data_IF_354084330246
#
_entry.id   IF_354084330246
#
_cell.length_a   1.000
_cell.length_b   1.000
_cell.length_c   1.000
_cell.angle_alpha   90.00
_cell.angle_beta   90.00
_cell.angle_gamma   90.00
#
_symmetry.space_group_name_H-M   'P 1'
#
loop_
_entity.id
_entity.type
_entity.pdbx_description
1 polymer ?
#
# COMPACT_ATOMS: atom_id res chain seq x y z
N UNK A 1 9.43 14.40 4.26
CA UNK A 1 8.77 12.74 3.64
C UNK A 1 7.58 12.88 2.67
N UNK A 2 8.83 13.87 1.53
CA UNK A 2 7.92 13.73 0.32
C UNK A 2 7.38 13.08 -0.86
N UNK A 3 8.14 11.81 -0.61
CA UNK A 3 7.81 10.72 -1.45
C UNK A 3 6.67 9.59 -1.37
N UNK A 4 6.23 9.77 0.45
CA UNK A 4 5.18 9.05 0.94
C UNK A 4 3.83 9.59 1.14
N UNK A 5 3.13 10.13 0.38
CA UNK A 5 1.99 10.62 0.27
C UNK A 5 1.59 10.45 1.81
N UNK A 6 1.07 9.38 2.56
CA UNK A 6 0.38 9.18 3.96
C UNK A 6 1.16 10.27 5.18
N UNK A 7 2.41 10.49 4.61
CA UNK A 7 2.98 11.06 5.58
C UNK A 7 3.32 10.31 7.30
N UNK A 8 3.55 8.86 6.70
CA UNK A 8 4.00 8.75 7.90
C UNK A 8 5.18 6.66 7.45
N UNK A 9 6.50 6.96 8.38
CA UNK A 9 7.03 5.74 7.46
C UNK A 9 6.41 4.28 8.18
N UNK A 10 5.82 3.13 7.05
CA UNK A 10 5.29 2.28 7.13
C UNK A 10 6.13 1.44 8.23
N UNK A 11 5.24 0.58 9.05
CA UNK A 11 5.73 -0.22 10.21
C UNK A 11 5.61 -2.05 9.43
N UNK A 12 6.61 -2.92 9.68
CA UNK A 12 6.09 -4.45 9.58
C UNK A 12 4.70 -4.72 9.66
N UNK A 13 4.14 -4.20 10.80
CA UNK A 13 2.56 -4.41 10.72
C UNK A 13 1.64 -4.48 9.99
N UNK A 14 2.26 -3.33 9.01
CA UNK A 14 0.93 -2.89 7.68
C UNK A 14 1.02 -3.91 6.93
N UNK A 15 2.30 -4.20 6.62
CA UNK A 15 2.43 -5.29 5.62
C UNK A 15 1.99 -6.68 6.14
N UNK A 16 1.93 -7.30 7.38
CA UNK A 16 1.39 -8.17 8.03
C UNK A 16 0.01 -7.80 8.48
N UNK A 17 -0.97 -7.14 8.28
CA UNK A 17 -2.54 -7.18 7.88
C UNK A 17 -2.99 -7.42 6.94
N UNK A 18 -1.82 -6.99 6.11
CA UNK A 18 -2.76 -7.12 4.42
C UNK A 18 -1.73 -8.54 4.08
N UNK A 19 -0.92 -9.27 4.19
CA UNK A 19 -0.63 -10.33 4.04
C UNK A 19 -1.73 -11.27 4.66
N UNK A 20 -2.12 -11.36 5.98
CA UNK A 20 -2.89 -12.10 6.50
C UNK A 20 -4.44 -12.07 5.76
N UNK A 21 -4.65 -10.83 5.99
CA UNK A 21 -5.89 -10.72 4.88
C UNK A 21 -6.08 -11.30 3.92
N UNK A 22 -5.28 -11.03 2.79
CA UNK A 22 -4.70 -11.80 1.49
C UNK A 22 -4.90 -13.52 2.02
N UNK A 23 -4.39 -13.89 2.75
CA UNK A 23 -4.89 -15.25 3.46
C UNK A 23 -5.51 -16.12 3.74
N UNK A 24 -6.66 -14.83 4.35
CA UNK A 24 -7.81 -15.56 4.74
C UNK A 24 -8.90 -15.79 3.62
N UNK A 25 -10.31 -16.32 3.96
CA UNK A 25 -11.47 -16.73 2.73
C UNK A 25 -11.94 -15.09 2.86
N UNK A 26 -11.71 -14.07 3.64
CA UNK A 26 -11.89 -12.70 2.47
C UNK A 26 -11.38 -12.45 1.30
N UNK A 27 -10.26 -12.71 0.59
CA UNK A 27 -9.65 -12.82 -0.45
C UNK A 27 -9.59 -14.15 -1.27
N UNK A 28 -10.69 -14.66 -0.96
CA UNK A 28 -10.57 -15.99 -2.10
C UNK A 28 -11.22 -15.62 -3.37
N UNK A 29 -11.67 -14.47 -4.15
CA UNK A 29 -11.43 -14.65 -5.57
C UNK A 29 -10.39 -13.67 -5.91
N UNK A 30 -9.62 -13.42 -5.23
CA UNK A 30 -8.23 -12.33 -5.78
C UNK A 30 -7.01 -12.91 -5.50
N UNK A 31 -6.88 -13.27 -7.00
CA UNK A 31 -5.46 -13.63 -7.71
C UNK A 31 -4.67 -12.89 -8.74
N UNK A 32 -3.27 -13.24 -9.00
CA UNK A 32 -2.74 -12.63 -9.97
C UNK A 32 -2.09 -11.36 -10.03
N UNK A 33 -3.01 -10.71 -8.87
CA UNK A 33 -2.92 -9.15 -8.76
C UNK A 33 -1.75 -8.81 -7.79
N UNK A 34 -0.68 -7.40 -7.88
CA UNK A 34 0.22 -6.93 -6.45
C UNK A 34 -0.79 -5.87 -5.94
N UNK A 35 -0.74 -6.25 -4.93
CA UNK A 35 -1.61 -5.26 -3.55
C UNK A 35 -0.14 -4.14 -3.14
N UNK A 36 -0.32 -2.67 -3.65
CA UNK A 36 0.53 -2.01 -2.69
C UNK A 36 0.14 -1.54 -1.70
N UNK A 37 0.87 -1.87 -0.86
CA UNK A 37 1.37 -1.27 0.75
C UNK A 37 2.29 -0.20 0.92
N UNK A 38 2.68 0.95 0.29
CA UNK A 38 3.39 2.04 0.24
C UNK A 38 2.85 3.52 0.77
N UNK A 39 2.04 3.26 1.57
CA UNK A 39 1.53 5.03 1.96
C UNK A 39 1.45 5.72 0.41
N UNK A 40 1.15 5.67 -0.48
CA UNK A 40 1.23 6.19 -1.75
C UNK A 40 1.96 6.42 -2.50
N UNK A 41 3.48 5.95 -2.79
CA UNK A 41 4.64 5.98 -3.00
C UNK A 41 4.89 5.73 -4.64
N UNK A 42 3.67 4.73 -4.99
CA UNK A 42 3.30 4.95 -6.55
C UNK A 42 2.98 5.36 -7.28
N UNK A 43 1.94 6.53 -6.62
CA UNK A 43 0.92 7.48 -6.98
C UNK A 43 1.77 8.72 -7.55
N UNK A 44 3.18 8.71 -8.10
CA UNK A 44 4.15 9.98 -8.56
C UNK A 44 3.24 11.01 -7.38
N UNK A 45 4.52 10.88 -6.18
CA UNK A 45 3.67 12.24 -5.29
C UNK A 45 4.13 13.86 -5.74
N UNK A 46 5.30 13.63 -6.51
CA UNK A 46 6.06 14.61 -7.56
C UNK A 46 4.60 15.59 -7.47
N UNK A 47 3.66 15.31 -8.26
CA UNK A 47 2.57 15.64 -9.14
C UNK A 47 1.47 16.12 -8.29
N UNK A 48 1.85 15.76 -7.00
CA UNK A 48 0.66 16.12 -5.88
C UNK A 48 -0.02 17.36 -5.82
N UNK A 49 0.60 18.69 -6.16
CA UNK A 49 0.35 19.63 -6.37
C UNK A 49 -0.13 20.12 -7.57
N UNK A 50 -0.61 19.51 -9.03
CA UNK A 50 -0.78 19.76 -9.57
C UNK A 50 0.59 19.95 -10.82
N UNK A 51 1.33 19.65 -10.57
CA UNK A 51 3.06 20.05 -11.96
C UNK A 51 3.43 20.56 -11.61
#
# INVERSE_FOLDING_TARGET
>A
MKLVPYNRIGEPKDIGHCATWLASDYADYITGTTIFVDGGMTLFPGFASGG
#
